data_IF_148638536330
#
_entry.id   IF_148638536330
#
_cell.length_a   1.000
_cell.length_b   1.000
_cell.length_c   1.000
_cell.angle_alpha   90.00
_cell.angle_beta   90.00
_cell.angle_gamma   90.00
#
_symmetry.space_group_name_H-M   'P 1'
#
loop_
_entity.id
_entity.type
_entity.pdbx_description
1 polymer ?
#
# COMPACT_ATOMS: atom_id res chain seq x y z
N UNK A 1 4.66 12.73 -9.58
CA UNK A 1 3.23 12.51 -9.77
C UNK A 1 2.41 11.92 -8.33
N UNK A 2 3.71 11.19 -7.52
CA UNK A 2 3.09 10.84 -6.04
C UNK A 2 2.83 12.65 -5.09
N UNK A 3 3.52 13.20 -5.53
CA UNK A 3 3.95 14.46 -4.67
C UNK A 3 2.65 15.36 -4.64
N UNK A 4 1.95 15.40 -6.27
CA UNK A 4 1.16 15.88 -6.91
C UNK A 4 -0.21 15.14 -6.18
N UNK A 5 -0.34 14.16 -6.55
CA UNK A 5 -1.59 13.45 -5.83
C UNK A 5 -1.42 13.41 -4.86
N UNK A 6 -0.77 13.75 -3.57
CA UNK A 6 -1.15 13.75 -2.13
C UNK A 6 -1.42 15.48 -2.41
N UNK A 7 -0.68 16.64 -2.78
CA UNK A 7 -1.00 17.79 -2.99
C UNK A 7 -2.58 17.65 -3.36
N UNK A 8 -3.14 17.10 -3.72
CA UNK A 8 -4.56 16.98 -4.49
C UNK A 8 -5.38 16.31 -3.57
N UNK A 9 -4.99 15.39 -2.99
CA UNK A 9 -5.60 14.85 -2.14
C UNK A 9 -5.75 16.15 -0.69
N UNK A 10 -4.83 16.68 -0.51
CA UNK A 10 -4.71 17.67 0.74
C UNK A 10 -5.38 18.86 0.36
N UNK A 11 -6.10 18.81 -0.61
CA UNK A 11 -6.82 20.43 -1.32
C UNK A 11 -8.17 19.70 -1.29
N UNK A 12 -8.58 18.45 -1.87
CA UNK A 12 -9.83 18.07 -2.07
C UNK A 12 -10.48 17.02 -1.31
N UNK A 13 -9.75 16.47 -0.31
CA UNK A 13 -9.58 15.42 0.03
C UNK A 13 -10.47 14.00 -0.94
N UNK A 14 -10.49 14.13 -2.31
CA UNK A 14 -10.64 13.11 -2.97
C UNK A 14 -9.77 12.08 -3.38
N UNK A 15 -9.73 11.05 -2.62
CA UNK A 15 -9.00 9.82 -3.05
C UNK A 15 -7.89 10.13 -4.21
N UNK A 16 -6.52 9.35 -4.32
CA UNK A 16 -5.62 9.47 -5.55
C UNK A 16 -5.17 8.15 -5.62
N UNK A 17 -4.95 7.72 -6.75
CA UNK A 17 -4.92 6.34 -7.22
C UNK A 17 -3.84 6.55 -8.59
N UNK A 18 -2.47 6.01 -7.67
CA UNK A 18 -1.33 5.60 -8.77
C UNK A 18 -1.60 4.46 -9.47
N UNK A 19 -0.54 4.16 -10.66
CA UNK A 19 -0.76 2.94 -11.63
C UNK A 19 0.82 3.33 -11.78
N UNK A 20 1.46 2.09 -11.03
CA UNK A 20 3.32 2.06 -11.64
C UNK A 20 2.77 0.53 -12.11
N UNK A 21 3.35 0.97 -13.42
CA UNK A 21 3.42 -0.54 -14.74
C UNK A 21 4.48 -0.81 -14.96
N UNK A 22 5.58 -1.32 -14.52
CA UNK A 22 6.76 -1.73 -15.56
C UNK A 22 7.30 -3.86 -14.86
N UNK A 23 7.60 -4.14 -15.75
CA UNK A 23 7.64 -5.28 -16.51
C UNK A 23 8.12 -6.59 -15.33
N UNK A 24 7.68 -7.21 -15.56
CA UNK A 24 8.42 -8.47 -14.53
C UNK A 24 10.07 -8.50 -14.46
N UNK A 25 10.59 -8.72 -13.32
CA UNK A 25 12.02 -8.73 -13.02
C UNK A 25 12.50 -7.05 -13.21
N UNK A 26 11.75 -5.80 -13.55
CA UNK A 26 12.58 -4.53 -13.48
C UNK A 26 12.71 -3.37 -12.77
N UNK A 27 12.56 -4.79 -11.40
CA UNK A 27 13.04 -4.21 -9.53
C UNK A 27 11.96 -2.94 -9.12
N UNK A 28 10.41 -3.61 -9.53
CA UNK A 28 9.62 -2.86 -9.00
C UNK A 28 9.87 -2.41 -7.65
N UNK A 29 9.75 -3.64 -6.52
CA UNK A 29 10.44 -3.14 -5.42
C UNK A 29 11.19 -2.58 -4.94
N UNK A 30 12.40 -2.01 -5.55
CA UNK A 30 13.81 -1.37 -4.89
C UNK A 30 13.28 -0.20 -5.88
N UNK A 31 12.29 0.21 -7.17
CA UNK A 31 12.03 1.31 -7.48
C UNK A 31 10.85 2.01 -6.21
N UNK A 32 10.49 1.11 -5.32
CA UNK A 32 9.38 1.43 -4.64
C UNK A 32 10.04 1.84 -3.02
N UNK A 33 11.24 1.06 -3.29
CA UNK A 33 12.48 1.53 -1.96
C UNK A 33 12.77 2.57 -1.89
N UNK A 34 13.55 3.22 -3.33
CA UNK A 34 13.99 4.29 -3.30
C UNK A 34 12.85 5.56 -3.20
N UNK A 35 11.43 5.54 -3.88
CA UNK A 35 10.43 6.30 -3.65
C UNK A 35 10.25 6.18 -2.34
N UNK A 36 9.89 5.31 -1.42
CA UNK A 36 10.00 5.21 0.20
C UNK A 36 11.33 6.67 0.78
N UNK A 37 12.30 5.89 0.35
CA UNK A 37 13.44 6.99 0.91
C UNK A 37 12.94 8.40 0.74
N UNK A 38 12.83 8.75 -1.11
CA UNK A 38 12.49 9.78 -1.35
C UNK A 38 11.80 10.75 -0.67
N UNK A 39 10.54 9.83 -0.24
CA UNK A 39 9.65 10.68 0.89
C UNK A 39 10.10 10.86 2.09
N UNK A 40 10.59 10.19 2.56
CA UNK A 40 11.03 9.93 4.29
C UNK A 40 12.39 11.32 4.34
N UNK A 41 12.92 11.38 3.17
CA UNK A 41 14.38 12.06 3.75
C UNK A 41 14.35 12.92 3.04
N UNK A 42 13.28 13.49 1.62
CA UNK A 42 12.97 14.52 1.04
C UNK A 42 14.07 14.24 -0.34
N UNK A 43 13.85 15.29 -1.81
CA UNK A 43 14.85 15.53 -2.13
C UNK A 43 15.01 17.02 -2.54
N UNK A 44 15.59 17.25 -3.56
CA UNK A 44 15.93 18.42 -4.17
C UNK A 44 14.70 19.34 -4.42
N UNK A 45 13.57 18.18 -5.24
CA UNK A 45 12.79 19.05 -5.41
C UNK A 45 11.36 18.55 -4.63
N UNK A 46 11.38 17.87 -3.54
CA UNK A 46 10.31 17.76 -2.44
C UNK A 46 11.01 17.81 -1.11
N UNK A 47 9.80 18.07 -0.18
CA UNK A 47 10.49 18.07 1.43
C UNK A 47 10.10 17.24 1.89
N UNK A 48 11.17 16.95 2.68
CA UNK A 48 10.73 15.01 3.77
C UNK A 48 9.33 15.13 4.46
N UNK A 49 9.32 13.82 4.10
CA UNK A 49 7.95 13.84 5.64
C UNK A 49 8.40 12.44 6.22
N UNK A 50 9.18 12.69 7.20
CA UNK A 50 9.50 11.95 8.07
C UNK A 50 8.36 11.11 8.71
N UNK A 51 7.48 11.55 8.93
CA UNK A 51 6.04 11.24 9.68
C UNK A 51 5.14 9.92 8.65
N UNK A 52 6.24 10.23 7.51
CA UNK A 52 4.73 9.28 6.22
C UNK A 52 5.15 8.04 7.06
N UNK A 53 3.52 7.32 6.77
CA UNK A 53 3.37 5.99 7.40
C UNK A 53 2.92 5.42 5.61
N UNK A 54 3.39 4.32 5.60
CA UNK A 54 2.90 3.11 4.45
C UNK A 54 2.67 1.92 4.63
N UNK A 55 1.66 1.73 4.22
CA UNK A 55 1.15 0.74 4.20
C UNK A 55 1.81 -0.62 2.81
N UNK A 56 2.15 -1.41 2.71
CA UNK A 56 2.35 -2.68 1.77
C UNK A 56 1.63 -4.02 1.88
N UNK A 57 0.43 -3.94 1.12
CA UNK A 57 -0.27 -4.85 0.58
C UNK A 57 -0.40 -5.86 -0.16
N UNK A 58 -0.13 -7.01 0.20
CA UNK A 58 -0.02 -8.06 -1.12
C UNK A 58 -0.94 -9.35 -0.96
N UNK A 59 -0.57 -10.37 -1.77
CA UNK A 59 -1.55 -10.98 -1.90
C UNK A 59 -1.08 -12.10 -0.80
N UNK A 60 0.15 -12.33 -0.19
CA UNK A 60 0.94 -13.48 0.09
C UNK A 60 1.73 -13.32 1.10
N UNK A 61 1.98 -13.87 2.29
CA UNK A 61 3.03 -13.77 3.08
C UNK A 61 4.26 -13.94 2.77
N UNK A 62 4.20 -14.75 1.84
CA UNK A 62 5.97 -15.10 1.40
C UNK A 62 5.97 -13.94 0.37
N UNK A 63 5.38 -13.07 -0.50
CA UNK A 63 5.40 -12.17 -0.52
C UNK A 63 5.96 -10.44 -0.06
N UNK A 64 5.58 -10.75 1.07
CA UNK A 64 5.88 -9.36 1.62
C UNK A 64 6.99 -9.51 2.66
N UNK A 65 6.85 -11.00 3.12
CA UNK A 65 8.56 -11.28 3.95
C UNK A 65 9.98 -11.18 2.58
N UNK A 66 9.67 -11.38 1.20
CA UNK A 66 10.53 -11.28 -0.06
C UNK A 66 10.70 -9.54 0.09
N UNK A 67 9.44 -8.70 -0.23
CA UNK A 67 9.60 -7.49 -0.52
C UNK A 67 10.41 -6.26 0.61
N UNK A 68 10.02 -7.13 1.96
CA UNK A 68 10.79 -6.45 3.13
C UNK A 68 12.12 -6.83 3.28
N UNK A 69 12.33 -8.12 2.80
CA UNK A 69 13.90 -8.47 2.72
C UNK A 69 14.67 -7.77 1.34
N UNK A 70 13.88 -7.45 0.43
CA UNK A 70 14.86 -6.36 -0.27
C UNK A 70 14.91 -5.20 0.04
N UNK A 71 13.58 -4.28 0.58
CA UNK A 71 13.86 -3.01 1.46
C UNK A 71 15.02 -2.87 2.38
N UNK A 72 14.55 -3.90 3.02
CA UNK A 72 15.97 -4.52 4.25
C UNK A 72 17.51 -4.42 3.70
N UNK A 73 17.48 -4.58 2.63
CA UNK A 73 18.88 -5.49 2.07
C UNK A 73 19.45 -4.30 1.06
N UNK A 74 18.37 -3.09 0.49
CA UNK A 74 18.81 -2.38 -0.83
C UNK A 74 18.42 -0.97 -0.66
N UNK A 75 17.69 -0.79 0.94
CA UNK A 75 17.68 0.79 0.97
C UNK A 75 18.40 1.07 2.00
N UNK A 76 19.02 2.32 1.59
CA UNK A 76 20.39 2.93 1.98
C UNK A 76 19.97 3.56 3.61
N UNK A 77 18.55 4.11 3.55
CA UNK A 77 18.37 4.57 4.85
C UNK A 77 17.70 4.36 5.60
N UNK A 78 16.68 3.51 5.12
CA UNK A 78 15.75 3.36 5.67
C UNK A 78 16.12 2.42 7.06
N UNK A 79 15.77 2.50 8.07
CA UNK A 79 16.52 2.26 9.33
C UNK A 79 15.55 0.86 9.88
N UNK A 80 16.77 0.32 10.30
CA UNK A 80 16.34 -0.96 11.23
C UNK A 80 15.15 -0.84 12.53
N UNK A 81 14.28 -1.67 12.42
CA UNK A 81 12.73 -1.28 12.90
C UNK A 81 11.81 -0.44 11.92
N UNK A 82 12.24 0.48 11.49
CA UNK A 82 10.86 0.97 10.29
C UNK A 82 10.26 -0.30 9.27
N UNK A 83 10.66 -1.33 9.58
CA UNK A 83 9.86 -2.06 8.53
C UNK A 83 9.14 -3.16 9.68
N UNK A 84 7.79 -2.80 9.92
CA UNK A 84 7.09 -3.56 10.90
C UNK A 84 6.53 -4.70 9.70
N UNK A 85 6.05 -5.77 10.38
CA UNK A 85 5.09 -6.99 9.23
C UNK A 85 4.02 -7.04 10.23
N UNK A 86 2.65 -6.87 10.17
CA UNK A 86 1.69 -6.86 11.11
C UNK A 86 1.13 -8.62 11.06
N UNK A 87 1.54 -8.79 12.22
CA UNK A 87 1.33 -10.12 13.15
C UNK A 87 0.08 -10.51 13.43
N UNK A 88 -0.79 -11.49 13.04
CA UNK A 88 -2.16 -11.56 13.70
C UNK A 88 -2.10 -12.10 15.26
N UNK A 89 -1.09 -12.58 15.68
CA UNK A 89 -0.40 -12.68 17.11
C UNK A 89 -0.09 -11.80 17.91
N UNK A 90 0.08 -10.76 17.61
CA UNK A 90 0.63 -9.50 18.13
C UNK A 90 0.27 -8.28 18.32
N UNK A 91 -0.27 -7.43 16.86
CA UNK A 91 -0.64 -6.85 16.69
C UNK A 91 -1.82 -6.49 17.12
N UNK A 92 -1.96 -5.24 17.67
CA UNK A 92 -3.26 -4.71 18.29
C UNK A 92 -2.69 -2.98 18.45
N UNK A 93 -2.78 -1.96 17.53
CA UNK A 93 -2.47 -0.55 17.86
C UNK A 93 -4.15 0.16 17.67
N UNK A 94 -4.35 1.26 17.75
CA UNK A 94 -5.27 2.14 17.73
C UNK A 94 -4.94 2.44 16.46
N UNK A 95 -4.16 3.05 15.99
CA UNK A 95 -3.62 3.80 14.95
C UNK A 95 -2.20 3.81 14.76
N UNK A 96 -1.80 3.48 13.14
CA UNK A 96 -0.59 3.05 12.55
C UNK A 96 0.42 3.91 13.23
N UNK A 97 1.69 3.93 13.77
CA UNK A 97 2.38 4.61 14.10
C UNK A 97 3.78 5.25 12.82
N UNK A 98 3.82 6.97 13.14
CA UNK A 98 4.65 7.59 11.74
C UNK A 98 5.59 7.02 12.07
N UNK A 99 5.97 7.28 10.57
CA UNK A 99 7.87 6.54 9.91
C UNK A 99 7.55 5.56 9.83
N UNK A 100 6.71 4.38 9.61
CA UNK A 100 7.07 3.04 9.78
C UNK A 100 6.12 1.94 8.05
N UNK A 101 6.95 1.33 8.15
CA UNK A 101 6.23 0.98 6.34
C UNK A 101 5.34 -0.78 7.38
N UNK A 102 4.68 -0.60 7.14
CA UNK A 102 3.84 -1.72 7.48
C UNK A 102 3.15 -2.83 6.71
N UNK A 103 3.54 -4.21 6.37
CA UNK A 103 3.56 -5.04 5.49
C UNK A 103 2.67 -5.90 5.74
N UNK A 104 0.85 -6.00 5.14
CA UNK A 104 0.48 -6.59 5.31
C UNK A 104 -0.14 -7.51 4.27
N UNK A 105 -0.88 -8.58 4.43
CA UNK A 105 -1.95 -9.39 2.91
C UNK A 105 -3.10 -9.69 3.64
N UNK A 106 -3.80 -10.20 2.20
CA UNK A 106 -4.69 -10.39 2.13
C UNK A 106 -5.54 -11.26 2.38
N UNK A 107 -4.31 -12.55 2.79
CA UNK A 107 -5.11 -13.42 3.82
C UNK A 107 -5.49 -13.45 4.85
N UNK A 108 -4.55 -12.49 5.96
CA UNK A 108 -5.15 -11.96 6.76
C UNK A 108 -6.20 -11.06 6.75
N UNK A 109 -6.84 -10.73 6.40
CA UNK A 109 -7.85 -10.00 5.98
C UNK A 109 -9.13 -10.59 5.65
N UNK A 110 -9.53 -12.03 5.51
CA UNK A 110 -10.82 -12.88 5.40
C UNK A 110 -11.32 -12.46 6.89
N UNK A 111 -12.57 -12.97 6.44
CA UNK A 111 -13.81 -13.22 7.60
C UNK A 111 -13.14 -13.74 8.76
N UNK A 112 -12.63 -14.99 8.78
CA UNK A 112 -12.25 -16.14 9.45
C UNK A 112 -10.79 -15.26 10.12
N UNK A 113 -10.16 -14.65 9.81
CA UNK A 113 -8.71 -14.23 10.22
C UNK A 113 -9.09 -13.62 11.55
N UNK A 114 -8.13 -13.89 12.45
CA UNK A 114 -8.04 -13.01 14.05
C UNK A 114 -7.70 -11.41 13.78
N UNK A 115 -7.04 -11.00 12.76
CA UNK A 115 -6.85 -9.54 13.11
C UNK A 115 -8.13 -8.61 12.19
N UNK A 116 -9.28 -9.50 12.06
CA UNK A 116 -10.51 -8.85 11.78
C UNK A 116 -11.35 -8.65 12.86
N UNK A 117 -11.32 -9.57 13.80
CA UNK A 117 -11.99 -9.89 15.17
C UNK A 117 -11.17 -9.24 16.23
N UNK A 118 -12.56 -8.82 17.28
CA UNK A 118 -11.84 -8.52 18.70
C UNK A 118 -11.73 -9.95 19.35
N UNK A 119 -10.59 -9.53 20.63
CA UNK A 119 -10.11 -10.86 21.54
C UNK A 119 -10.23 -9.98 22.57
N UNK A 120 -9.49 -11.09 23.57
CA UNK A 120 -9.43 -11.01 25.57
C UNK A 120 -7.83 -10.42 25.17
N UNK A 121 -6.85 -10.42 23.95
CA UNK A 121 -6.38 -10.24 24.00
C UNK A 121 -5.74 -8.92 22.73
N UNK A 122 -7.11 -8.60 21.91
CA UNK A 122 -7.00 -7.39 21.02
C UNK A 122 -7.98 -6.40 20.93
N UNK A 123 -7.79 -5.17 21.43
CA UNK A 123 -8.83 -4.29 21.87
C UNK A 123 -8.94 -3.48 20.42
N UNK A 124 -7.96 -3.38 19.12
CA UNK A 124 -8.55 -3.04 17.68
C UNK A 124 -8.61 -3.98 16.73
N UNK A 125 -9.30 -4.03 15.96
CA UNK A 125 -9.42 -4.46 14.53
C UNK A 125 -8.45 -3.71 13.81
N UNK A 126 -7.54 -4.57 12.65
CA UNK A 126 -7.21 -4.07 11.92
C UNK A 126 -8.23 -2.94 11.15
N UNK A 127 -9.08 -2.72 10.63
CA UNK A 127 -10.11 -1.98 10.31
C UNK A 127 -10.66 -0.93 10.94
N UNK A 128 -10.40 -1.32 12.22
CA UNK A 128 -10.64 -0.45 13.03
C UNK A 128 -8.92 1.13 13.03
N UNK A 129 -7.72 0.05 13.26
CA UNK A 129 -6.48 0.74 13.17
C UNK A 129 -6.57 1.36 11.89
N UNK A 130 -6.97 0.99 10.26
CA UNK A 130 -7.03 1.77 9.51
C UNK A 130 -7.95 2.82 9.21
N UNK A 131 -9.06 2.66 9.80
CA UNK A 131 -10.10 3.72 9.81
C UNK A 131 -9.63 4.76 10.45
N UNK A 132 -9.30 4.51 11.98
CA UNK A 132 -8.81 5.86 12.46
C UNK A 132 -7.48 6.64 12.12
N UNK A 133 -6.41 5.51 11.53
CA UNK A 133 -5.38 6.34 11.15
C UNK A 133 -5.83 7.09 9.77
N UNK A 134 -6.45 6.37 9.06
CA UNK A 134 -7.17 7.20 7.50
C UNK A 134 -7.92 8.66 7.98
N UNK A 135 -8.39 8.77 9.27
CA UNK A 135 -9.02 9.80 9.96
C UNK A 135 -8.20 10.46 10.77
N UNK A 136 -7.37 10.67 10.88
CA UNK A 136 -6.08 11.27 11.73
C UNK A 136 -4.81 11.66 11.25
N UNK A 137 -4.72 10.83 10.03
CA UNK A 137 -3.04 10.73 9.37
C UNK A 137 -3.35 10.74 8.06
N UNK A 138 -4.58 10.96 7.40
CA UNK A 138 -4.83 10.80 5.83
C UNK A 138 -3.98 11.81 5.22
N UNK A 139 -3.25 12.70 5.60
CA UNK A 139 -1.89 13.49 5.48
C UNK A 139 -1.25 13.39 4.50
N UNK A 140 -0.51 12.02 5.39
CA UNK A 140 1.13 11.09 5.45
C UNK A 140 0.73 9.81 5.18
N UNK A 141 -0.38 9.24 4.68
CA UNK A 141 -0.72 7.46 4.72
C UNK A 141 -0.41 7.17 3.10
N UNK A 142 0.26 6.62 2.98
CA UNK A 142 0.71 5.85 1.60
C UNK A 142 0.01 4.25 1.80
N UNK A 143 -0.50 4.10 1.04
CA UNK A 143 -1.21 2.42 0.74
C UNK A 143 -0.66 1.92 -0.92
N UNK A 144 0.38 0.77 -0.57
CA UNK A 144 0.79 0.35 -1.42
C UNK A 144 0.68 -0.85 -1.83
N UNK A 145 -0.68 -1.31 -2.89
CA UNK A 145 -0.73 -2.88 -3.63
C UNK A 145 0.38 -3.44 -4.47
N UNK A 146 1.03 -4.60 -4.09
CA UNK A 146 1.86 -5.10 -4.89
C UNK A 146 1.17 -5.83 -5.63
N UNK A 147 1.67 -6.27 -6.53
CA UNK A 147 1.24 -7.56 -7.70
C UNK A 147 -0.43 -7.84 -7.39
N UNK A 148 -0.65 -6.44 -7.77
CA UNK A 148 -2.32 -5.71 -8.00
C UNK A 148 -3.00 -6.46 -9.05
N UNK A 149 -2.15 -7.91 -9.69
CA UNK A 149 -2.77 -8.51 -10.67
C UNK A 149 -3.37 -9.97 -10.31
N UNK A 150 -2.12 -10.69 -9.37
CA UNK A 150 -2.46 -11.95 -8.88
C UNK A 150 -4.14 -12.24 -8.44
N UNK A 151 -4.80 -11.23 -7.90
CA UNK A 151 -6.05 -11.14 -6.99
C UNK A 151 -6.87 -12.09 -7.92
N UNK A 152 -6.88 -12.20 -9.79
CA UNK A 152 -8.09 -11.84 -10.30
C UNK A 152 -8.35 -13.37 -10.74
N UNK A 153 -8.28 -14.65 -10.92
CA UNK A 153 -8.47 -16.01 -10.80
C UNK A 153 -8.69 -16.61 -9.93
N UNK A 154 -10.47 -17.14 -9.80
CA UNK A 154 -10.54 -18.52 -8.65
C UNK A 154 -11.27 -17.77 -7.70
N UNK A 155 -11.76 -18.76 -7.05
CA UNK A 155 -12.26 -17.99 -5.61
C UNK A 155 -11.61 -17.13 -4.87
N UNK A 156 -10.21 -17.45 -4.69
CA UNK A 156 -9.19 -16.91 -3.88
C UNK A 156 -8.77 -15.94 -4.27
N UNK A 157 -8.91 -15.53 -5.46
CA UNK A 157 -8.23 -14.47 -6.22
C UNK A 157 -10.03 -13.18 -6.19
N UNK A 158 -11.10 -13.54 -6.19
CA UNK A 158 -11.94 -13.25 -6.15
C UNK A 158 -12.49 -12.47 -4.56
N UNK A 159 -11.87 -12.78 -3.65
CA UNK A 159 -11.54 -12.57 -2.02
C UNK A 159 -10.65 -11.56 -2.05
N UNK A 160 -9.73 -11.74 -2.65
CA UNK A 160 -8.36 -10.73 -2.16
C UNK A 160 -8.41 -9.35 -3.12
N UNK A 161 -9.48 -9.35 -4.67
CA UNK A 161 -9.83 -8.47 -5.70
C UNK A 161 -10.81 -7.73 -3.73
N UNK A 162 -11.82 -7.99 -3.70
CA UNK A 162 -13.15 -7.50 -3.25
C UNK A 162 -11.90 -6.81 -1.49
N UNK A 163 -11.24 -7.45 -0.98
CA UNK A 163 -10.49 -6.78 -0.33
C UNK A 163 -9.75 -5.55 -0.65
N UNK A 164 -9.01 -5.40 -2.12
CA UNK A 164 -8.01 -4.69 -2.68
C UNK A 164 -8.99 -3.31 -2.89
N UNK A 165 -10.12 -3.56 -3.29
CA UNK A 165 -11.59 -2.75 -3.58
C UNK A 165 -11.91 -1.95 -2.41
N UNK A 166 -11.91 -2.55 -1.01
CA UNK A 166 -12.36 -2.20 0.08
C UNK A 166 -11.59 -0.55 0.54
N UNK A 167 -10.02 -1.10 -0.13
CA UNK A 167 -8.75 0.26 0.34
C UNK A 167 -9.29 1.34 -0.69
N UNK A 168 -9.74 0.73 -2.38
CA UNK A 168 -10.12 2.09 -3.33
C UNK A 168 -11.40 2.77 -2.98
N UNK A 169 -12.29 2.23 -2.49
CA UNK A 169 -13.73 2.40 -2.42
C UNK A 169 -14.16 2.82 -1.32
N UNK A 170 -13.46 2.46 -0.24
CA UNK A 170 -14.13 1.88 1.01
C UNK A 170 -14.83 1.19 1.14
N UNK A 171 -15.52 1.22 2.89
CA UNK A 171 -16.73 0.08 2.89
C UNK A 171 -17.35 0.22 4.15
N UNK A 172 -18.78 0.43 4.05
CA UNK A 172 -19.69 0.70 5.23
C UNK A 172 -19.66 -0.34 6.10
N UNK A 173 -19.44 -1.39 5.49
CA UNK A 173 -19.83 -2.65 6.48
C UNK A 173 -18.65 -2.70 7.49
N UNK A 174 -17.43 -2.39 7.31
CA UNK A 174 -16.78 -2.26 7.92
C UNK A 174 -16.02 -0.82 8.62
N UNK A 175 -17.03 0.45 8.12
CA UNK A 175 -16.63 1.36 8.45
C UNK A 175 -15.13 1.78 7.99
N UNK A 176 -14.75 1.56 7.06
CA UNK A 176 -13.65 1.73 6.46
C UNK A 176 -13.82 3.10 5.17
N UNK A 177 -12.88 3.77 5.22
CA UNK A 177 -12.71 5.38 4.60
C UNK A 177 -12.21 5.14 3.50
N UNK A 178 -12.10 5.12 2.14
CA UNK A 178 -11.05 4.72 1.30
C UNK A 178 -9.85 5.45 1.30
N UNK A 179 -8.52 5.12 0.87
CA UNK A 179 -7.69 5.27 1.18
C UNK A 179 -7.00 6.39 0.93
N UNK A 180 -6.54 7.36 1.26
CA UNK A 180 -6.45 8.78 0.81
C UNK A 180 -5.09 8.54 -0.63
N UNK A 181 -4.44 7.86 -0.59
CA UNK A 181 -3.42 7.89 -1.65
C UNK A 181 -3.36 6.14 -2.03
N UNK A 182 -3.58 5.81 -3.17
CA UNK A 182 -3.02 4.43 -3.37
C UNK A 182 -2.22 4.01 -4.34
N UNK A 183 -1.16 3.61 -4.20
CA UNK A 183 0.09 3.20 -5.32
C UNK A 183 -0.26 1.60 -5.54
N UNK A 184 -0.48 1.51 -6.76
CA UNK A 184 -0.94 -0.31 -7.78
C UNK A 184 0.36 -0.20 -8.57
N UNK A 185 1.25 -1.58 -7.59
CA UNK A 185 2.09 -2.15 -8.62
C UNK A 185 2.18 -3.37 -9.40
N UNK A 186 1.99 -3.35 -10.33
CA UNK A 186 1.58 -4.25 -11.35
C UNK A 186 3.21 -4.67 -12.53
N UNK A 187 2.62 -5.78 -12.98
CA UNK A 187 3.43 -6.13 -14.39
C UNK A 187 2.67 -5.17 -15.70
N UNK A 188 1.11 -5.47 -15.54
CA UNK A 188 0.19 -5.15 -16.20
C UNK A 188 -1.19 -4.16 -15.84
N UNK A 189 -1.11 -3.09 -16.61
CA UNK A 189 -2.07 -2.12 -16.15
C UNK A 189 -3.95 -2.61 -16.54
N UNK A 190 -3.81 -3.01 -17.26
CA UNK A 190 -5.33 -3.31 -17.54
C UNK A 190 -5.92 -4.25 -16.24
N UNK A 191 -5.50 -4.82 -15.31
CA UNK A 191 -5.78 -5.47 -14.35
C UNK A 191 -5.91 -4.43 -13.18
N UNK A 192 -5.01 -3.62 -12.97
CA UNK A 192 -4.95 -2.47 -12.22
C UNK A 192 -6.24 -1.54 -12.17
N UNK A 193 -6.30 -1.08 -13.74
CA UNK A 193 -7.58 -0.27 -14.01
C UNK A 193 -9.00 -1.00 -13.57
N UNK A 194 -8.80 -2.43 -14.07
CA UNK A 194 -10.25 -2.69 -13.69
C UNK A 194 -10.07 -3.08 -11.77
N UNK A 195 -9.50 -2.75 -11.10
CA UNK A 195 -9.75 -2.87 -9.89
C UNK A 195 -10.64 -1.68 -9.35
N UNK A 196 -9.58 -0.24 -10.21
CA UNK A 196 -10.29 1.05 -9.70
C UNK A 196 -11.17 1.14 -10.17
N UNK A 197 -11.63 0.25 -11.21
CA UNK A 197 -12.98 0.61 -11.74
C UNK A 197 -14.20 1.74 -12.02
N UNK A 198 -15.30 2.16 -11.57
CA UNK A 198 -15.89 3.13 -11.52
C UNK A 198 -15.62 3.65 -9.82
N UNK A 199 -14.37 4.43 -9.55
CA UNK A 199 -14.51 4.60 -8.13
C UNK A 199 -14.27 6.23 -8.15
N UNK A 200 -14.41 6.99 -7.25
CA UNK A 200 -14.56 8.56 -7.55
C UNK A 200 -13.29 8.99 -7.41
N UNK A 201 -12.32 8.30 -7.31
CA UNK A 201 -10.91 8.44 -6.86
C UNK A 201 -10.08 9.07 -7.96
N UNK A 202 -9.52 10.04 -8.56
CA UNK A 202 -8.47 10.37 -9.98
C UNK A 202 -7.08 8.94 -9.35
N UNK A 203 -7.07 8.65 -10.84
CA UNK A 203 -6.35 7.95 -11.77
C UNK A 203 -5.15 8.60 -11.79
N UNK A 204 -4.10 8.36 -11.99
CA UNK A 204 -2.43 8.72 -12.44
C UNK A 204 -1.60 7.80 -13.06
N UNK A 205 -1.05 7.00 -14.17
CA UNK A 205 -0.63 6.42 -14.68
C UNK A 205 0.96 6.90 -14.81
N UNK A 206 1.80 5.84 -14.23
CA UNK A 206 3.17 6.25 -14.44
C UNK A 206 3.84 4.30 -15.20
N UNK A 207 4.46 4.57 -16.25
CA UNK A 207 4.20 3.67 -17.07
C UNK A 207 6.26 3.32 -17.52
N UNK A 208 6.40 2.18 -17.28
CA UNK A 208 7.92 1.73 -17.36
C UNK A 208 8.41 0.71 -18.68
N UNK A 209 8.64 1.26 -19.76
CA UNK A 209 8.68 0.42 -20.82
C UNK A 209 9.82 -1.06 -20.81
N UNK A 210 9.94 -1.87 -20.99
CA UNK A 210 11.27 -2.65 -21.22
C UNK A 210 12.24 -2.05 -21.71
N UNK A 211 11.97 -1.32 -22.35
CA UNK A 211 13.36 -0.42 -23.62
C UNK A 211 13.94 0.55 -22.29
N UNK A 212 13.41 1.31 -21.66
CA UNK A 212 13.69 2.23 -20.11
C UNK A 212 14.25 0.70 -19.38
N UNK A 213 14.16 -0.21 -19.14
CA UNK A 213 14.72 -0.71 -18.09
C UNK A 213 15.98 -1.53 -18.79
N UNK A 214 15.94 -1.79 -20.11
CA UNK A 214 17.07 -2.08 -20.73
C UNK A 214 18.44 -1.19 -20.98
N UNK A 215 17.77 0.22 -21.30
CA UNK A 215 18.88 1.38 -21.19
C UNK A 215 19.50 1.81 -19.87
N UNK A 216 18.64 1.68 -18.95
CA UNK A 216 19.24 1.67 -17.34
C UNK A 216 20.39 0.91 -16.72
N UNK A 217 20.66 -0.42 -17.74
CA UNK A 217 21.20 -1.48 -17.09
C UNK A 217 21.64 -3.00 -17.68
#
# INVERSE_FOLDING_TARGET
KTAEALGSYRRTHTPQVISLQAPTGAGKTIIMASFIEDVYYGTDQYAEQSEAIFVWLSDSPALNEQSKQKIDLKADKIRFGQCVTIDDSSFDQEMLDDGHIYFLNTQKLGKAANLVHHSDTRQYTIWETLANTVREKSDRLYFIIDEAHRGMQGREAGRATSIMQRFLKGSTDIKLPPMPLVIGISATAARFNALVGDTSSTLQKCIISANEVRASG
#
